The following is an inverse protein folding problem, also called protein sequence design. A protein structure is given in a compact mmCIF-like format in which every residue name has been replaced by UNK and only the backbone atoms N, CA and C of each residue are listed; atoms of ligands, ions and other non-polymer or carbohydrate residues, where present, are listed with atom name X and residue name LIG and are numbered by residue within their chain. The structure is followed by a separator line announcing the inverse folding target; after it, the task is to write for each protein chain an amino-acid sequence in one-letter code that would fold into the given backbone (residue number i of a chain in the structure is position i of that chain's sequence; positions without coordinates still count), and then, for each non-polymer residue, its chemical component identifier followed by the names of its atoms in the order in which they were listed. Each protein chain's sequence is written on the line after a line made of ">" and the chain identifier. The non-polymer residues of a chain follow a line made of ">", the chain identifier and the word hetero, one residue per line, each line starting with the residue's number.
data_IF_078002960595
#
_entry.id   IF_078002960595
#
_cell.length_a   1.000
_cell.length_b   1.000
_cell.length_c   1.000
_cell.angle_alpha   90.00
_cell.angle_beta   90.00
_cell.angle_gamma   90.00
#
_symmetry.space_group_name_H-M   'P 1'
#
loop_
_entity.id
_entity.type
_entity.pdbx_description
1 polymer ?
#
# COMPACT_ATOMS: atom_id res chain seq x y z
N UNK A 1 -9.47 41.29 10.16
CA UNK A 1 -8.85 39.75 9.86
C UNK A 1 -9.14 38.96 10.79
N UNK A 2 -9.84 37.80 10.72
CA UNK A 2 -10.12 37.09 12.33
C UNK A 2 -8.93 35.92 11.97
N UNK A 3 -8.33 35.48 12.72
CA UNK A 3 -7.62 34.53 12.95
C UNK A 3 -8.55 33.40 12.75
N UNK A 4 -8.22 32.27 11.85
CA UNK A 4 -8.70 31.15 11.57
C UNK A 4 -9.20 30.39 12.81
N UNK A 5 -10.23 30.41 12.93
CA UNK A 5 -10.76 29.51 13.91
C UNK A 5 -10.32 28.37 14.32
N UNK A 6 -10.10 27.74 15.29
CA UNK A 6 -9.34 26.31 16.18
C UNK A 6 -9.77 25.05 14.55
N UNK A 7 -10.96 24.99 14.64
CA UNK A 7 -11.42 24.14 13.23
C UNK A 7 -11.22 24.31 12.04
N UNK A 8 -11.11 25.12 11.47
CA UNK A 8 -10.07 25.38 10.41
C UNK A 8 -8.43 25.33 10.16
N UNK A 9 -8.14 25.49 11.35
CA UNK A 9 -6.51 25.12 11.45
C UNK A 9 -6.32 23.95 11.56
N UNK A 10 -7.21 22.91 12.12
CA UNK A 10 -7.16 21.11 12.14
C UNK A 10 -7.23 20.90 10.61
N UNK A 11 -8.20 21.61 10.06
CA UNK A 11 -8.42 21.04 8.76
C UNK A 11 -7.28 21.28 7.88
N UNK A 12 -6.94 22.29 7.58
CA UNK A 12 -5.98 23.04 6.78
C UNK A 12 -4.49 22.04 7.20
N UNK A 13 -4.38 21.47 8.25
CA UNK A 13 -3.36 20.49 9.08
C UNK A 13 -3.51 19.56 8.36
N UNK A 14 -4.89 18.74 8.33
CA UNK A 14 -5.20 17.11 7.67
C UNK A 14 -4.91 17.48 6.57
N UNK A 15 -5.37 18.71 5.50
CA UNK A 15 -5.32 19.14 4.15
C UNK A 15 -3.37 18.68 3.66
N UNK A 16 -3.13 19.51 4.57
CA UNK A 16 -0.82 19.04 4.84
C UNK A 16 -0.56 18.01 4.87
N UNK A 17 -1.49 17.77 5.83
CA UNK A 17 -0.67 16.13 6.29
C UNK A 17 -1.00 14.91 4.71
N UNK A 18 -1.67 14.68 4.20
CA UNK A 18 -2.39 14.36 2.89
C UNK A 18 -1.39 14.94 1.75
N UNK A 19 -1.26 15.72 1.64
CA UNK A 19 -0.52 16.32 0.78
C UNK A 19 1.18 15.93 0.98
N UNK A 20 1.54 15.79 1.91
CA UNK A 20 2.67 15.07 2.93
C UNK A 20 3.09 14.18 2.51
N UNK A 21 1.99 13.54 2.51
CA UNK A 21 2.05 12.10 2.21
C UNK A 21 2.69 11.66 0.63
N UNK A 22 1.63 12.62 -0.07
CA UNK A 22 1.98 12.60 -1.34
C UNK A 22 3.24 12.59 -2.26
N UNK A 23 3.91 13.93 -1.65
CA UNK A 23 4.82 14.27 -1.82
C UNK A 23 6.18 13.61 -0.90
N UNK A 24 5.65 12.73 0.04
CA UNK A 24 7.25 12.33 1.11
C UNK A 24 7.87 13.82 1.78
N UNK A 25 6.71 14.57 1.88
CA UNK A 25 7.39 16.05 2.95
C UNK A 25 6.46 16.22 3.71
N UNK A 26 7.00 15.94 4.77
CA UNK A 26 6.38 16.25 6.25
C UNK A 26 6.45 17.55 7.11
N UNK A 27 7.32 18.11 6.61
CA UNK A 27 8.18 19.44 7.03
C UNK A 27 6.85 20.34 7.46
N UNK A 28 6.08 20.79 6.58
CA UNK A 28 4.86 21.83 6.81
C UNK A 28 3.87 21.19 7.42
N UNK A 29 3.49 19.83 7.54
CA UNK A 29 2.31 19.21 8.36
C UNK A 29 3.12 19.16 9.93
N UNK A 30 4.57 18.97 9.79
CA UNK A 30 4.77 18.73 11.44
C UNK A 30 5.19 20.50 12.21
N UNK A 31 5.35 20.67 11.26
CA UNK A 31 5.05 22.73 11.94
C UNK A 31 4.18 23.14 12.29
N UNK A 32 2.83 22.78 11.32
CA UNK A 32 1.68 23.21 11.82
C UNK A 32 1.13 22.29 12.71
N UNK A 33 1.20 21.14 12.75
CA UNK A 33 0.45 20.43 13.83
C UNK A 33 1.56 21.02 15.68
N UNK A 34 2.74 21.06 15.16
CA UNK A 34 3.76 21.90 16.80
C UNK A 34 2.94 22.97 16.92
N UNK A 35 2.32 23.94 16.21
CA UNK A 35 1.87 25.20 16.31
C UNK A 35 0.55 24.74 17.27
N UNK A 36 -0.42 23.84 16.96
CA UNK A 36 -2.08 23.70 17.11
C UNK A 36 -1.47 22.95 18.82
N UNK A 37 -0.34 22.01 18.77
CA UNK A 37 -0.30 21.03 19.85
C UNK A 37 0.49 21.83 21.24
N UNK A 38 1.04 23.26 20.59
CA UNK A 38 1.56 24.28 21.70
C UNK A 38 0.55 25.26 22.49
N UNK A 39 -0.75 25.37 21.39
CA UNK A 39 -1.55 26.15 21.72
C UNK A 39 -2.82 25.61 22.43
N UNK A 40 -2.75 24.24 22.42
CA UNK A 40 -3.30 23.62 23.39
C UNK A 40 -2.94 23.27 24.62
N UNK A 41 -1.47 23.02 25.04
CA UNK A 41 -0.92 23.28 25.96
C UNK A 41 -0.87 24.17 26.56
N UNK A 42 -0.35 25.04 26.15
CA UNK A 42 -0.45 26.53 26.44
C UNK A 42 -1.76 27.04 27.23
N UNK A 43 -3.06 26.34 26.80
CA UNK A 43 -4.37 27.07 26.88
C UNK A 43 -4.88 26.50 28.25
N UNK A 44 -4.19 25.33 28.30
CA UNK A 44 -4.32 24.09 28.69
C UNK A 44 -3.98 24.43 30.64
N UNK A 45 -2.37 25.20 30.41
CA UNK A 45 -1.94 25.38 31.86
C UNK A 45 -2.18 26.38 32.21
N UNK A 46 -2.49 27.30 31.12
CA UNK A 46 -3.23 28.89 31.72
C UNK A 46 -4.60 28.60 32.21
N UNK A 47 -5.09 27.73 32.27
CA UNK A 47 -6.95 27.34 32.78
C UNK A 47 -7.79 27.74 32.00
N UNK A 48 -7.74 28.19 30.67
CA UNK A 48 -8.55 28.80 29.65
C UNK A 48 -9.02 28.06 28.69
N UNK A 49 -8.54 27.14 28.61
CA UNK A 49 -9.13 25.86 27.69
C UNK A 49 -10.98 25.64 27.53
N UNK A 50 -11.37 25.62 26.98
CA UNK A 50 -12.82 25.84 26.81
C UNK A 50 -13.07 24.37 26.85
N UNK A 51 -14.38 23.72 27.61
CA UNK A 51 -14.41 22.21 27.25
C UNK A 51 -14.69 21.61 26.08
N UNK A 52 -15.38 22.64 25.28
CA UNK A 52 -15.27 21.72 23.71
C UNK A 52 -14.16 22.04 22.70
N UNK A 53 -13.36 22.72 22.98
CA UNK A 53 -11.84 23.05 23.02
C UNK A 53 -10.92 21.90 23.34
N UNK A 54 -11.52 21.50 24.48
CA UNK A 54 -11.05 20.27 25.28
C UNK A 54 -10.96 19.10 24.48
N UNK A 55 -12.53 18.89 24.57
CA UNK A 55 -12.98 17.37 23.84
C UNK A 55 -12.67 17.25 22.29
N UNK A 56 -12.45 18.36 21.72
CA UNK A 56 -11.85 18.27 20.41
C UNK A 56 -10.47 17.80 20.53
N UNK A 57 -9.79 18.57 20.92
CA UNK A 57 -8.09 18.47 21.01
C UNK A 57 -7.89 16.71 21.96
N UNK A 58 -8.34 15.86 22.17
CA UNK A 58 -8.72 14.65 23.43
C UNK A 58 -9.05 13.83 21.45
N UNK A 59 -10.11 14.23 20.98
CA UNK A 59 -10.16 13.53 19.35
C UNK A 59 -9.55 13.46 18.30
N UNK A 60 -9.26 14.75 18.44
CA UNK A 60 -8.26 14.78 17.17
C UNK A 60 -6.72 14.17 17.52
N UNK A 61 -6.26 13.99 18.58
CA UNK A 61 -5.10 13.22 19.17
C UNK A 61 -5.14 11.82 19.26
N UNK A 62 -6.45 11.40 19.41
CA UNK A 62 -6.72 10.06 19.55
C UNK A 62 -6.96 9.48 17.98
N UNK A 63 -7.57 10.54 17.29
CA UNK A 63 -7.86 10.13 15.88
C UNK A 63 -6.49 9.99 14.90
N UNK A 64 -5.46 10.92 15.37
CA UNK A 64 -3.85 10.72 14.55
C UNK A 64 -3.26 9.60 15.02
N UNK A 65 -3.16 9.28 16.64
CA UNK A 65 -2.68 7.88 17.05
C UNK A 65 -3.25 7.07 16.07
N UNK A 66 -4.45 6.78 15.95
CA UNK A 66 -5.29 5.56 15.26
C UNK A 66 -4.76 5.64 13.71
N UNK A 67 -5.01 6.68 13.03
CA UNK A 67 -4.06 6.94 11.85
C UNK A 67 -2.72 6.60 11.50
N UNK A 68 -1.59 7.01 12.53
CA UNK A 68 -0.24 6.52 12.30
C UNK A 68 -0.04 4.87 12.68
N UNK A 69 -1.04 4.58 13.13
CA UNK A 69 -1.01 3.10 13.66
C UNK A 69 -1.55 1.95 12.59
N UNK A 70 -2.43 2.59 11.95
CA UNK A 70 -3.35 2.18 10.54
C UNK A 70 -2.30 2.01 9.37
N UNK A 71 -0.97 3.31 9.28
CA UNK A 71 0.06 3.45 8.01
C UNK A 71 1.37 2.50 8.66
N UNK A 72 1.36 2.39 9.99
CA UNK A 72 2.49 1.44 10.25
C UNK A 72 2.15 -0.32 9.93
N UNK A 73 0.65 -0.40 10.72
CA UNK A 73 0.60 -2.07 10.13
C UNK A 73 0.19 -2.03 8.91
N UNK A 74 -0.18 -1.21 7.85
CA UNK A 74 -0.14 -0.89 6.18
C UNK A 74 1.39 -1.40 5.71
N UNK A 75 1.90 -0.85 6.32
CA UNK A 75 3.79 -0.77 5.49
C UNK A 75 4.04 -2.19 5.95
N UNK A 76 3.28 -2.89 7.67
CA UNK A 76 4.12 -3.96 7.83
C UNK A 76 3.28 -5.12 6.96
N UNK A 77 2.22 -4.84 6.71
CA UNK A 77 1.33 -6.01 5.78
C UNK A 77 1.91 -6.27 4.33
N UNK A 78 2.28 -4.82 3.83
CA UNK A 78 3.00 -4.54 2.31
C UNK A 78 4.72 -5.25 2.11
N UNK A 79 5.24 -5.02 3.62
CA UNK A 79 6.49 -5.90 3.51
C UNK A 79 6.39 -7.10 3.76
N UNK A 80 5.49 -7.85 3.96
CA UNK A 80 5.12 -9.02 3.92
C UNK A 80 4.72 -9.81 3.20
N UNK A 81 3.98 -9.08 2.14
CA UNK A 81 3.76 -9.55 1.08
C UNK A 81 4.46 -9.63 0.19
N UNK A 82 5.64 -8.40 -0.04
CA UNK A 82 6.49 -8.19 -1.00
C UNK A 82 7.25 -9.23 -0.67
N UNK A 83 7.90 -9.87 0.47
CA UNK A 83 8.56 -11.08 1.26
C UNK A 83 8.47 -12.45 0.61
N UNK A 84 7.15 -12.81 0.31
CA UNK A 84 6.06 -13.38 -0.29
C UNK A 84 6.44 -13.65 -1.48
N UNK A 85 6.24 -12.69 -2.41
CA UNK A 85 6.24 -12.44 -3.83
C UNK A 85 7.56 -13.00 -4.48
N UNK A 86 8.39 -12.27 -3.51
CA UNK A 86 9.70 -12.75 -3.50
C UNK A 86 10.02 -14.57 -3.73
N UNK A 87 9.55 -14.52 -2.11
CA UNK A 87 9.79 -16.88 -2.02
C UNK A 87 8.96 -17.51 -3.09
N UNK A 88 8.27 -16.78 -3.96
CA UNK A 88 7.26 -17.67 -4.90
C UNK A 88 8.11 -17.04 -6.01
N UNK A 89 8.60 -16.31 -6.67
CA UNK A 89 9.30 -16.18 -7.78
C UNK A 89 10.25 -16.70 -7.64
N UNK A 90 11.08 -16.65 -6.90
CA UNK A 90 12.44 -17.80 -6.52
C UNK A 90 12.30 -18.99 -6.49
N UNK A 91 10.89 -19.62 -5.97
CA UNK A 91 10.81 -21.30 -5.83
C UNK A 91 10.23 -21.34 -7.72
N UNK A 92 9.63 -20.57 -8.19
CA UNK A 92 9.38 -20.64 -9.69
C UNK A 92 10.45 -20.86 -10.63
N UNK A 93 11.69 -20.27 -10.60
CA UNK A 93 12.94 -21.03 -11.47
C UNK A 93 13.42 -22.47 -11.17
N UNK A 94 13.08 -23.33 -11.84
CA UNK A 94 13.83 -24.10 -12.12
C UNK A 94 14.95 -23.85 -11.92
N UNK A 95 16.04 -24.29 -11.22
CA UNK A 95 17.46 -24.30 -10.93
C UNK A 95 18.07 -25.89 -12.25
N UNK A 96 17.89 -25.16 -13.82
CA UNK A 96 18.73 -25.90 -14.58
C UNK A 96 19.73 -25.87 -14.53
N UNK A 97 20.42 -26.86 -13.24
CA UNK A 97 21.37 -26.88 -12.92
C UNK A 97 21.93 -28.55 -12.63
N UNK A 98 21.09 -29.12 -12.84
CA UNK A 98 21.60 -30.62 -13.17
C UNK A 98 22.04 -31.09 -14.61
N UNK A 99 22.94 -30.76 -14.68
CA UNK A 99 23.64 -31.19 -15.99
C UNK A 99 23.72 -32.84 -15.67
N UNK A 100 23.48 -33.30 -17.42
CA UNK A 100 23.76 -34.84 -17.50
C UNK A 100 22.71 -35.92 -16.90
N UNK A 101 21.91 -36.09 -17.44
CA UNK A 101 21.15 -37.30 -17.98
C UNK A 101 20.30 -37.66 -18.98
N UNK A 102 20.89 -37.99 -20.05
CA UNK A 102 20.35 -38.70 -21.47
C UNK A 102 18.95 -38.51 -21.92
N UNK A 103 18.80 -37.94 -22.98
CA UNK A 103 17.42 -38.26 -23.53
C UNK A 103 16.86 -39.39 -23.41
N UNK A 104 15.75 -39.56 -23.29
CA UNK A 104 14.71 -41.12 -23.29
C UNK A 104 14.02 -40.80 -24.47
N UNK A 105 13.82 -41.92 -25.17
CA UNK A 105 13.67 -42.45 -26.51
C UNK A 105 12.15 -41.92 -26.38
N UNK A 106 11.43 -41.13 -27.40
CA UNK A 106 10.19 -40.67 -27.66
C UNK A 106 9.75 -42.08 -27.94
N UNK A 107 8.47 -42.11 -27.76
CA UNK A 107 7.29 -43.14 -28.46
C UNK A 107 6.90 -43.12 -29.91
N UNK A 108 7.16 -43.18 -30.51
CA UNK A 108 6.44 -43.41 -31.79
C UNK A 108 5.49 -43.28 -32.54
N UNK A 109 3.98 -42.50 -32.83
CA UNK A 109 2.73 -42.67 -32.71
C UNK A 109 2.57 -43.50 -34.14
N UNK A 110 2.99 -44.57 -34.41
CA UNK A 110 2.09 -45.26 -35.40
C UNK A 110 0.53 -45.04 -35.53
N UNK A 111 -0.08 -43.88 -36.24
CA UNK A 111 -1.90 -44.17 -36.56
C UNK A 111 -1.76 -44.01 -38.03
N UNK A 112 -2.12 -44.77 -39.08
CA UNK A 112 -2.89 -44.87 -40.12
C UNK A 112 -3.72 -43.47 -40.41
N UNK A 113 -3.58 -43.37 -41.86
CA UNK A 113 -4.41 -42.23 -42.75
C UNK A 113 -4.34 -43.45 -44.09
N UNK A 114 -5.82 -44.04 -44.53
CA UNK A 114 -5.74 -44.92 -45.47
C UNK A 114 -6.51 -43.62 -46.30
N UNK A 115 -5.98 -43.20 -47.53
CA UNK A 115 -6.28 -42.09 -48.25
C UNK A 115 -7.76 -42.56 -49.14
N UNK A 116 -8.57 -42.72 -49.42
CA UNK A 116 -9.41 -43.22 -50.60
C UNK A 116 -9.25 -42.52 -51.46
N UNK A 117 -8.77 -42.70 -52.98
CA UNK A 117 -8.64 -42.21 -54.02
C UNK A 117 -10.44 -42.24 -54.52
N UNK A 118 -10.58 -41.09 -55.44
CA UNK A 118 -12.25 -41.01 -56.46
C UNK A 118 -11.33 -41.61 -57.41
N UNK A 119 -12.18 -42.79 -58.10
CA UNK A 119 -12.35 -43.69 -59.05
C UNK A 119 -13.12 -42.60 -60.08
N UNK A 120 -12.39 -41.71 -61.45
CA UNK A 120 -13.10 -41.23 -62.25
C UNK A 120 -12.99 -42.39 -63.69
N UNK A 121 -14.31 -42.09 -64.39
CA UNK A 121 -15.03 -42.93 -65.21
C UNK A 121 -16.06 -41.95 -65.61
N UNK A 122 -15.93 -41.50 -66.83
CA UNK A 122 -16.82 -41.49 -67.71
C UNK A 122 -17.21 -42.49 -68.59
N UNK A 123 -18.33 -42.65 -69.10
CA UNK A 123 -19.01 -42.92 -70.58
C UNK A 123 -20.53 -43.56 -70.24
#
# INVERSE_FOLDING_TARGET
>A
MHAPGLNDRIIDTVDVFFNGIETTDMVDFSQKWRVIDKDFTGSYEAGTLDPETSSLAVSVSSWMVTFCDSFMNLKVKTEQLTDKLLEDLNATIPLEDERTRTPSRLPSPSRATRSPSPSSSQL
#
